data_IF_453541097131
#
_entry.id   IF_453541097131
#
_cell.length_a   1.000
_cell.length_b   1.000
_cell.length_c   1.000
_cell.angle_alpha   90.00
_cell.angle_beta   90.00
_cell.angle_gamma   90.00
#
_symmetry.space_group_name_H-M   'P 1'
#
loop_
_entity.id
_entity.type
_entity.pdbx_description
1 polymer ?
#
# COMPACT_ATOMS: atom_id res chain seq x y z
N UNK A 1 13.69 11.52 -15.48
CA UNK A 1 14.10 11.84 -13.72
C UNK A 1 13.36 11.77 -12.51
N UNK A 2 14.28 12.00 -11.55
CA UNK A 2 13.24 11.77 -9.87
C UNK A 2 13.21 13.36 -9.17
N UNK A 3 11.73 13.20 -9.01
CA UNK A 3 11.69 14.38 -8.24
C UNK A 3 10.91 13.74 -6.43
N UNK A 4 11.61 14.69 -5.70
CA UNK A 4 11.06 14.18 -4.26
C UNK A 4 10.34 15.64 -3.70
N UNK A 5 9.05 15.48 -3.39
CA UNK A 5 8.14 16.74 -2.38
C UNK A 5 7.04 16.18 -1.73
N UNK A 6 6.66 16.70 -1.13
CA UNK A 6 4.82 16.48 -0.60
C UNK A 6 4.04 16.84 -0.94
N UNK A 7 3.20 15.77 -1.33
CA UNK A 7 1.70 15.93 -1.47
C UNK A 7 0.69 17.06 -0.90
N UNK A 8 0.64 17.61 -1.73
CA UNK A 8 -0.15 18.89 -1.00
C UNK A 8 -1.81 18.91 -1.16
N UNK A 9 -2.01 18.24 -2.46
CA UNK A 9 -3.56 18.56 -3.35
C UNK A 9 -3.70 17.28 -3.91
N UNK A 10 -4.69 16.36 -3.78
CA UNK A 10 -5.49 15.58 -4.93
C UNK A 10 -6.37 16.27 -5.57
N UNK A 11 -6.34 16.33 -6.79
CA UNK A 11 -7.34 17.53 -7.88
C UNK A 11 -8.32 16.76 -8.21
N UNK A 12 -7.49 15.64 -8.76
CA UNK A 12 -8.37 14.36 -9.31
C UNK A 12 -7.33 12.63 -8.80
N UNK A 13 -8.66 11.98 -9.19
CA UNK A 13 -8.27 10.60 -8.28
C UNK A 13 -9.40 9.93 -9.16
N UNK A 14 -8.78 9.10 -9.85
CA UNK A 14 -10.40 7.64 -10.15
C UNK A 14 -9.32 6.43 -9.45
N UNK A 15 -10.86 6.15 -8.97
CA UNK A 15 -10.61 4.90 -7.65
C UNK A 15 -10.35 3.36 -8.81
N UNK A 16 -10.57 3.17 -9.78
CA UNK A 16 -10.47 2.42 -10.35
C UNK A 16 -9.18 1.62 -10.66
N UNK A 17 -8.59 3.05 -11.27
CA UNK A 17 -6.98 2.94 -11.63
C UNK A 17 -6.01 3.58 -11.10
N UNK A 18 -6.37 4.09 -10.44
CA UNK A 18 -5.50 4.96 -9.62
C UNK A 18 -4.97 6.10 -10.11
N UNK A 19 -5.22 6.60 -11.61
CA UNK A 19 -4.62 7.67 -11.90
C UNK A 19 -5.13 9.12 -11.24
N UNK A 20 -4.07 9.65 -11.00
CA UNK A 20 -4.15 10.95 -10.11
C UNK A 20 -4.02 11.95 -10.83
N UNK A 21 -4.32 13.27 -10.42
CA UNK A 21 -3.79 14.75 -11.02
C UNK A 21 -3.72 15.30 -9.57
N UNK A 22 -2.64 15.68 -8.90
CA UNK A 22 -2.23 16.10 -7.65
C UNK A 22 -1.24 18.02 -7.88
N UNK A 23 -0.96 18.41 -6.41
CA UNK A 23 -0.08 19.23 -6.82
C UNK A 23 0.69 19.08 -5.87
N UNK A 24 2.47 18.68 -6.31
CA UNK A 24 3.49 18.23 -5.44
C UNK A 24 4.54 19.37 -4.73
N UNK A 25 4.41 19.07 -4.07
CA UNK A 25 5.31 20.84 -3.64
C UNK A 25 7.01 20.40 -3.80
N UNK A 26 7.58 20.77 -4.67
CA UNK A 26 8.91 20.14 -5.21
C UNK A 26 9.54 21.74 -5.05
N UNK A 27 11.10 21.49 -4.09
CA UNK A 27 11.86 22.51 -3.40
C UNK A 27 11.17 23.95 -3.08
N UNK A 28 10.04 23.91 -2.23
CA UNK A 28 9.06 24.84 -1.88
C UNK A 28 7.63 25.51 -3.31
N UNK A 29 8.00 24.49 -4.43
CA UNK A 29 7.69 25.34 -5.77
C UNK A 29 6.00 24.02 -5.90
N UNK A 30 4.97 24.76 -6.29
CA UNK A 30 4.25 23.39 -6.41
C UNK A 30 4.40 23.14 -7.95
N UNK A 31 4.33 22.23 -8.25
CA UNK A 31 4.39 20.78 -9.58
C UNK A 31 3.06 20.61 -9.14
N UNK A 32 2.35 20.86 -10.60
CA UNK A 32 0.94 19.85 -11.50
C UNK A 32 1.98 18.38 -11.53
N UNK A 33 1.27 17.02 -10.62
CA UNK A 33 1.50 16.11 -11.21
C UNK A 33 0.44 15.02 -11.58
N UNK A 34 0.78 14.30 -12.42
CA UNK A 34 -0.08 12.99 -13.50
C UNK A 34 0.27 11.90 -13.57
N UNK A 35 -0.57 10.96 -12.94
CA UNK A 35 0.54 9.48 -12.97
C UNK A 35 -0.54 8.63 -12.20
N UNK A 36 0.03 7.25 -12.17
CA UNK A 36 -0.93 6.27 -10.84
C UNK A 36 -0.72 6.63 -9.71
N UNK A 37 -0.97 7.29 -8.69
CA UNK A 37 -1.01 7.30 -7.57
C UNK A 37 -2.03 6.76 -6.28
N UNK A 38 -1.85 5.62 -5.90
CA UNK A 38 -2.90 4.59 -5.89
C UNK A 38 -2.90 4.47 -4.29
N UNK A 39 -2.43 4.47 -3.12
CA UNK A 39 -2.33 5.07 -1.84
C UNK A 39 -1.39 6.11 -1.11
N UNK A 40 -1.10 7.16 -2.05
CA UNK A 40 -0.60 8.12 -1.34
C UNK A 40 -1.64 9.23 -0.97
N UNK A 41 -1.94 9.89 0.17
CA UNK A 41 -2.49 10.87 0.77
C UNK A 41 -1.79 12.00 0.93
N UNK A 42 -2.91 12.94 0.99
CA UNK A 42 -2.18 14.46 1.42
C UNK A 42 -1.31 14.72 2.74
N UNK A 43 -0.43 15.51 2.83
CA UNK A 43 0.72 15.41 3.37
C UNK A 43 1.96 14.45 3.70
N UNK A 44 1.85 13.26 2.73
CA UNK A 44 2.51 12.46 2.29
C UNK A 44 4.18 12.82 1.90
N UNK A 45 5.34 12.11 1.84
CA UNK A 45 6.40 12.91 0.82
C UNK A 45 6.53 11.98 -0.17
N UNK A 46 6.64 12.34 -1.39
CA UNK A 46 6.99 11.21 -2.75
C UNK A 46 8.25 11.62 -3.11
N UNK A 47 8.66 10.01 -3.62
CA UNK A 47 9.30 10.06 -4.71
C UNK A 47 8.91 9.47 -6.09
N UNK A 48 8.97 10.54 -7.09
CA UNK A 48 8.66 10.40 -8.04
C UNK A 48 9.57 10.29 -9.29
N UNK A 49 9.31 9.47 -10.46
CA UNK A 49 10.17 9.03 -11.39
C UNK A 49 9.65 9.14 -12.38
N UNK A 50 9.93 10.21 -13.64
CA UNK A 50 9.34 10.61 -14.58
C UNK A 50 9.67 11.60 -15.45
N UNK A 51 8.73 12.31 -16.37
CA UNK A 51 9.72 13.62 -16.81
C UNK A 51 8.32 14.61 -17.12
N UNK A 52 8.96 15.68 -17.57
CA UNK A 52 8.28 17.01 -17.20
C UNK A 52 7.45 17.48 -19.06
N UNK A 53 6.18 17.17 -18.91
CA UNK A 53 5.64 17.52 -19.84
C UNK A 53 4.45 18.75 -19.99
N UNK A 54 4.72 19.21 -21.79
CA UNK A 54 3.94 20.17 -21.83
C UNK A 54 2.63 19.58 -22.29
N UNK A 55 1.45 19.99 -21.43
CA UNK A 55 0.25 19.31 -22.20
C UNK A 55 -0.33 20.69 -22.44
N UNK A 56 -0.86 20.21 -23.52
CA UNK A 56 -1.64 21.56 -24.62
C UNK A 56 -2.73 22.25 -23.73
N UNK A 57 -3.57 20.93 -23.35
CA UNK A 57 -4.73 21.71 -22.28
C UNK A 57 -4.34 22.86 -20.86
N UNK A 58 -3.49 21.85 -20.27
CA UNK A 58 -3.44 21.76 -19.07
C UNK A 58 -1.19 22.08 -18.31
N UNK A 59 -1.15 22.83 -19.80
CA UNK A 59 0.33 23.51 -19.39
C UNK A 59 1.19 21.91 -19.11
N UNK A 60 2.35 22.97 -18.07
CA UNK A 60 3.49 21.97 -17.94
C UNK A 60 3.31 21.46 -16.34
N UNK A 61 3.62 20.25 -16.48
CA UNK A 61 3.30 19.12 -15.77
C UNK A 61 3.52 18.13 -15.47
N UNK A 62 4.62 17.44 -14.13
CA UNK A 62 5.37 16.28 -14.07
C UNK A 62 4.62 14.99 -14.30
N UNK A 63 4.64 14.20 -15.30
CA UNK A 63 3.90 12.86 -15.31
C UNK A 63 5.02 11.71 -15.10
N UNK A 64 4.99 11.03 -14.24
CA UNK A 64 5.79 10.11 -13.60
C UNK A 64 4.95 8.78 -13.75
N UNK A 65 5.94 7.75 -14.26
CA UNK A 65 5.27 6.19 -14.18
C UNK A 65 5.86 5.49 -12.83
N UNK A 66 6.04 5.94 -12.14
CA UNK A 66 6.51 5.17 -10.69
C UNK A 66 6.54 6.15 -9.75
N UNK A 67 6.41 5.50 -8.36
CA UNK A 67 6.24 6.59 -7.34
C UNK A 67 6.88 6.10 -5.86
N UNK A 68 7.72 6.17 -5.47
CA UNK A 68 7.52 5.63 -3.71
C UNK A 68 7.29 6.46 -2.80
N UNK A 69 6.46 5.94 -1.34
CA UNK A 69 6.30 6.73 -0.24
C UNK A 69 7.05 7.17 0.43
N UNK A 70 7.96 8.03 0.70
CA UNK A 70 9.10 8.02 1.27
C UNK A 70 9.35 9.15 2.76
N UNK A 71 9.66 8.26 4.10
CA UNK A 71 9.51 9.64 5.24
C UNK A 71 10.10 10.93 4.87
N UNK A 72 9.84 12.02 5.02
CA UNK A 72 10.48 13.31 5.24
C UNK A 72 12.01 13.19 6.18
N UNK A 73 13.09 14.06 5.16
CA UNK A 73 13.98 13.92 5.78
C UNK A 73 14.29 15.33 6.25
N UNK A 74 13.70 16.34 6.36
CA UNK A 74 13.73 17.86 6.76
C UNK A 74 12.89 17.61 7.85
N UNK A 75 13.08 18.69 9.14
CA UNK A 75 12.21 18.87 10.19
C UNK A 75 11.12 18.92 9.91
N UNK A 76 10.73 20.22 8.97
CA UNK A 76 9.87 20.93 8.61
C UNK A 76 8.91 19.72 7.88
N UNK A 77 9.46 19.04 7.10
CA UNK A 77 8.96 17.90 6.20
C UNK A 77 8.15 16.96 6.90
N UNK A 78 9.08 16.22 8.19
CA UNK A 78 8.51 15.58 9.45
C UNK A 78 7.41 16.22 10.12
N UNK A 79 7.45 17.25 10.56
CA UNK A 79 6.77 18.10 11.67
C UNK A 79 5.11 18.16 10.33
N UNK A 80 5.51 18.56 8.88
CA UNK A 80 3.76 18.69 8.58
C UNK A 80 3.98 16.91 8.33
N UNK A 81 4.30 16.14 7.82
CA UNK A 81 3.86 14.60 7.72
C UNK A 81 3.18 13.81 9.08
N UNK A 82 3.94 14.45 10.60
CA UNK A 82 3.09 13.98 11.45
C UNK A 82 1.57 15.09 11.69
N UNK A 83 1.61 16.23 11.26
CA UNK A 83 0.76 17.01 11.41
C UNK A 83 -0.37 16.54 10.53
N UNK A 84 -0.15 15.98 9.53
CA UNK A 84 -1.87 15.83 8.24
C UNK A 84 -2.62 15.04 8.64
N UNK A 85 -2.54 14.31 10.12
CA UNK A 85 -3.75 13.52 10.08
C UNK A 85 -3.39 12.20 10.18
N UNK A 86 -2.66 11.82 9.28
CA UNK A 86 -2.67 10.31 9.18
C UNK A 86 -2.52 9.15 10.30
N UNK A 87 -1.66 10.42 11.31
CA UNK A 87 -1.12 9.27 12.59
C UNK A 87 -2.48 10.42 13.62
N UNK A 88 -3.55 9.35 13.96
CA UNK A 88 -4.30 9.90 14.66
C UNK A 88 -3.59 10.34 16.17
N UNK A 89 -4.03 11.62 16.83
CA UNK A 89 -3.72 11.43 17.80
C UNK A 89 -2.39 12.58 18.03
N UNK A 90 -1.95 12.98 17.24
CA UNK A 90 -0.94 14.27 16.70
C UNK A 90 -1.39 15.41 15.92
N UNK A 91 -1.74 16.20 16.66
CA UNK A 91 -2.23 17.69 16.51
C UNK A 91 -0.51 18.75 15.67
N UNK A 92 -0.76 19.92 15.10
CA UNK A 92 0.28 20.70 14.61
C UNK A 92 1.45 20.79 16.02
N UNK A 93 0.32 21.33 17.49
CA UNK A 93 1.30 21.65 18.49
C UNK A 93 2.04 20.28 18.89
N UNK A 94 1.61 19.11 19.16
CA UNK A 94 2.29 17.75 19.30
C UNK A 94 3.51 17.27 18.58
N UNK A 95 2.77 17.62 17.03
CA UNK A 95 4.24 17.17 15.49
C UNK A 95 5.50 18.07 16.23
N UNK A 96 5.01 19.26 16.72
CA UNK A 96 5.67 20.15 16.92
C UNK A 96 7.00 20.01 17.92
N UNK A 97 6.45 19.74 19.01
CA UNK A 97 7.14 19.41 19.95
C UNK A 97 7.86 18.00 19.89
N UNK A 98 7.50 17.50 19.74
CA UNK A 98 8.26 15.73 19.14
C UNK A 98 9.24 15.92 18.21
N UNK A 99 8.90 16.78 17.00
CA UNK A 99 10.10 17.14 16.51
C UNK A 99 11.19 18.20 16.84
N UNK A 100 10.94 19.45 17.62
CA UNK A 100 11.70 19.74 18.45
C UNK A 100 12.70 19.09 19.34
N UNK A 101 11.92 17.79 19.62
CA UNK A 101 13.01 17.12 20.66
C UNK A 101 13.80 16.25 20.26
N UNK A 102 13.19 15.08 18.93
CA UNK A 102 14.00 14.20 18.20
C UNK A 102 14.56 14.49 17.38
N UNK A 103 14.57 16.16 16.78
CA UNK A 103 14.79 16.10 15.48
C UNK A 103 14.19 15.29 14.33
N UNK A 104 15.79 14.86 13.71
CA UNK A 104 15.73 13.82 12.27
C UNK A 104 15.42 12.41 13.03
N UNK A 105 16.19 11.76 14.26
CA UNK A 105 15.97 10.48 14.83
C UNK A 105 14.33 10.31 14.88
N UNK A 106 13.22 11.57 14.88
CA UNK A 106 12.02 11.17 15.16
C UNK A 106 11.30 10.27 14.96
N UNK A 107 11.10 9.97 13.54
CA UNK A 107 10.77 8.32 13.02
C UNK A 107 11.21 6.90 13.82
N UNK A 108 12.20 7.01 13.62
CA UNK A 108 13.71 5.88 14.63
C UNK A 108 12.30 5.94 16.09
N UNK A 109 12.54 7.18 16.82
CA UNK A 109 11.80 7.04 17.85
C UNK A 109 10.78 6.32 17.97
N UNK A 110 9.71 6.88 17.49
CA UNK A 110 8.06 6.31 17.01
C UNK A 110 8.42 5.02 16.76
N UNK A 111 9.36 4.41 16.05
CA UNK A 111 9.08 2.82 15.64
C UNK A 111 9.99 2.08 16.86
N UNK A 112 10.95 2.39 17.69
CA UNK A 112 12.04 1.73 18.15
C UNK A 112 12.08 2.17 19.33
N UNK A 113 11.89 2.78 19.54
CA UNK A 113 11.94 3.75 21.57
C UNK A 113 10.51 3.77 21.54
N UNK A 114 9.33 3.77 21.51
CA UNK A 114 8.02 4.79 21.42
C UNK A 114 8.00 5.56 22.84
N UNK A 115 8.08 4.14 24.11
CA UNK A 115 8.33 4.95 25.30
C UNK A 115 8.72 6.37 25.54
N UNK A 116 9.98 7.08 24.89
CA UNK A 116 10.98 8.01 24.77
C UNK A 116 9.52 9.04 24.45
N UNK A 117 8.45 8.65 23.45
CA UNK A 117 7.38 9.76 23.43
C UNK A 117 7.13 10.16 24.40
N UNK A 118 6.90 9.87 25.36
CA UNK A 118 6.51 10.48 27.23
C UNK A 118 7.09 10.84 27.50
N UNK A 119 8.56 11.61 27.01
CA UNK A 119 9.03 12.91 27.82
C UNK A 119 9.08 13.93 26.75
N UNK A 120 8.09 14.05 25.93
CA UNK A 120 7.31 14.80 25.44
C UNK A 120 5.57 15.79 25.82
N UNK A 121 6.02 16.58 26.38
CA UNK A 121 4.95 17.20 27.30
C UNK A 121 3.54 16.92 26.82
N UNK A 122 3.00 16.37 27.33
CA UNK A 122 1.19 16.55 26.91
C UNK A 122 1.20 15.02 26.03
N UNK A 123 2.02 13.94 26.08
CA UNK A 123 2.32 13.04 25.21
C UNK A 123 1.94 11.78 26.74
N UNK A 124 1.29 11.23 27.07
CA UNK A 124 0.98 10.35 28.13
C UNK A 124 1.89 8.30 27.23
N UNK A 125 2.38 7.52 28.40
CA UNK A 125 2.81 6.67 28.01
C UNK A 125 1.45 5.65 27.35
N UNK A 126 0.81 5.83 27.25
CA UNK A 126 -0.55 4.73 26.24
C UNK A 126 -0.61 5.55 25.36
N UNK A 127 -0.39 6.74 25.06
CA UNK A 127 -0.43 8.08 23.88
C UNK A 127 1.08 7.56 23.25
N UNK A 128 1.77 7.35 23.81
CA UNK A 128 2.91 7.19 23.02
C UNK A 128 3.17 5.73 22.07
N UNK A 129 2.26 4.38 22.70
CA UNK A 129 2.12 3.40 22.03
C UNK A 129 1.46 3.58 20.80
N UNK A 130 -0.15 4.14 21.32
CA UNK A 130 -0.71 4.52 20.38
C UNK A 130 -0.41 5.03 19.07
N UNK A 131 0.61 6.04 19.41
CA UNK A 131 1.26 6.74 17.98
C UNK A 131 1.71 5.77 17.34
N UNK A 132 2.34 5.10 17.85
CA UNK A 132 3.57 4.23 17.53
C UNK A 132 3.00 2.90 16.57
N UNK A 133 2.12 2.50 17.22
CA UNK A 133 0.82 1.50 16.70
C UNK A 133 0.53 2.14 15.29
N UNK A 134 -0.63 3.21 15.52
CA UNK A 134 -0.95 3.53 14.04
C UNK A 134 0.00 4.08 12.59
N UNK A 135 1.11 4.46 13.39
CA UNK A 135 2.07 4.19 12.48
C UNK A 135 2.52 3.51 11.70
N UNK A 136 3.16 2.40 12.43
CA UNK A 136 3.00 1.11 12.14
C UNK A 136 2.24 0.24 11.36
N UNK A 137 0.12 0.24 11.59
CA UNK A 137 -0.79 0.01 10.90
C UNK A 137 -0.65 0.73 9.41
N UNK A 138 0.16 2.09 9.39
CA UNK A 138 -0.26 3.21 8.22
C UNK A 138 1.07 2.43 7.62
N UNK A 139 2.27 2.29 7.67
CA UNK A 139 3.45 1.55 7.08
C UNK A 139 3.12 0.47 6.54
N UNK A 140 2.93 -0.73 7.23
CA UNK A 140 2.17 -1.44 7.11
C UNK A 140 1.03 -1.78 5.81
N UNK A 141 0.19 -0.88 5.72
CA UNK A 141 -1.21 -1.09 4.96
C UNK A 141 -0.50 -0.59 3.80
N UNK A 142 0.75 0.49 3.85
CA UNK A 142 1.22 1.28 2.47
C UNK A 142 1.89 -0.01 1.58
N UNK A 143 3.00 -0.69 2.61
CA UNK A 143 3.83 -1.61 2.30
C UNK A 143 2.82 -2.70 1.31
N UNK A 144 1.78 -3.30 1.89
CA UNK A 144 0.82 -4.64 1.51
C UNK A 144 0.19 -3.69 -0.08
N UNK A 145 -0.31 -2.81 -0.05
CA UNK A 145 -0.95 -2.55 -1.37
C UNK A 145 0.27 -1.79 -2.27
N UNK A 146 1.45 -1.47 -1.98
CA UNK A 146 2.59 -1.40 -3.10
C UNK A 146 2.70 -2.99 -3.49
N UNK A 147 2.94 -4.00 -2.49
CA UNK A 147 3.59 -5.19 -3.13
C UNK A 147 2.20 -5.75 -3.55
N UNK A 148 1.08 -5.61 -3.47
CA UNK A 148 -0.47 -6.27 -4.08
C UNK A 148 -0.60 -5.54 -5.56
N UNK A 149 -0.09 -4.33 -5.71
CA UNK A 149 -0.31 -3.78 -7.00
C UNK A 149 0.60 -4.23 -7.95
N UNK A 150 1.94 -5.12 -8.01
CA UNK A 150 2.63 -5.61 -8.80
C UNK A 150 2.09 -6.71 -9.48
N UNK A 151 1.15 -7.11 -9.16
CA UNK A 151 0.24 -7.98 -9.61
C UNK A 151 -1.10 -8.25 -10.13
N UNK A 152 -1.33 -6.35 -10.09
CA UNK A 152 -2.52 -6.03 -10.69
C UNK A 152 -4.11 -6.07 -10.02
N UNK A 153 -3.22 -6.18 -8.42
CA UNK A 153 -4.48 -6.07 -7.89
C UNK A 153 -4.66 -4.35 -7.29
N UNK A 154 -5.99 -4.31 -6.82
CA UNK A 154 -6.06 -3.16 -7.00
C UNK A 154 -6.30 -2.64 -5.31
N UNK A 155 -5.86 -1.43 -5.59
CA UNK A 155 -5.80 -0.84 -3.99
C UNK A 155 -7.34 -0.97 -2.94
N UNK A 156 -8.55 -1.15 -3.73
CA UNK A 156 -9.42 -1.60 -2.58
C UNK A 156 -9.45 -3.04 -2.10
N UNK A 157 -8.88 -4.10 -3.06
CA UNK A 157 -9.00 -5.49 -3.06
C UNK A 157 -7.40 -5.63 -2.05
N UNK A 158 -6.47 -4.90 -2.00
CA UNK A 158 -5.46 -4.82 -1.23
C UNK A 158 -5.78 -4.15 0.43
N UNK A 159 -6.40 -2.87 0.58
CA UNK A 159 -7.16 -3.02 1.71
C UNK A 159 -8.12 -4.09 2.43
N UNK A 160 -8.81 -4.93 1.41
CA UNK A 160 -9.45 -5.87 1.66
C UNK A 160 -8.80 -6.91 2.34
N UNK A 161 -7.62 -7.16 1.33
CA UNK A 161 -6.79 -8.13 1.76
C UNK A 161 -6.04 -7.98 3.15
N UNK A 162 -5.71 -6.50 3.40
CA UNK A 162 -5.10 -6.25 4.84
C UNK A 162 -6.13 -6.37 5.91
N UNK A 163 -7.14 -5.74 5.68
CA UNK A 163 -7.92 -6.59 6.99
C UNK A 163 -8.35 -7.30 7.28
N UNK A 164 -8.11 -8.48 6.24
CA UNK A 164 -8.08 -9.92 6.86
C UNK A 164 -7.05 -10.67 7.47
N UNK A 165 -5.21 -10.24 7.09
CA UNK A 165 -4.57 -10.60 7.37
C UNK A 165 -3.63 -9.67 7.91
N UNK A 166 -3.88 -8.39 7.95
CA UNK A 166 -2.77 -7.12 9.16
C UNK A 166 -1.30 -7.07 8.53
N UNK A 167 -0.93 -7.37 9.03
CA UNK A 167 0.89 -6.92 9.19
C UNK A 167 1.56 -8.25 8.75
N UNK A 168 0.53 -9.23 8.54
CA UNK A 168 1.31 -10.86 8.16
C UNK A 168 1.14 -10.90 6.15
N UNK A 169 0.03 -9.96 5.95
CA UNK A 169 -0.56 -9.98 4.24
C UNK A 169 1.01 -10.40 3.53
N UNK A 170 1.79 -9.57 3.46
CA UNK A 170 3.17 -9.99 2.70
C UNK A 170 3.78 -11.77 2.64
N UNK A 171 3.98 -12.17 4.21
CA UNK A 171 4.39 -13.40 4.62
C UNK A 171 3.25 -14.20 4.15
N UNK A 172 2.10 -14.22 4.27
CA UNK A 172 0.83 -15.71 3.81
C UNK A 172 0.98 -15.47 2.24
N UNK A 173 1.49 -14.54 1.63
CA UNK A 173 1.60 -14.41 -0.06
C UNK A 173 2.00 -15.01 0.10
N UNK A 174 3.43 -14.75 0.25
CA UNK A 174 5.05 -15.20 -0.06
C UNK A 174 4.85 -16.42 0.16
N UNK A 175 4.49 -17.36 1.06
CA UNK A 175 4.25 -18.46 1.44
C UNK A 175 3.23 -19.03 0.68
N UNK A 176 1.82 -19.05 0.47
CA UNK A 176 0.70 -19.44 -0.11
C UNK A 176 -0.24 -18.64 -0.42
N UNK A 177 -0.03 -17.82 -1.65
CA UNK A 177 -0.96 -17.06 -2.53
C UNK A 177 -2.13 -17.75 -2.86
N UNK A 178 -2.35 -19.07 -2.93
CA UNK A 178 -3.81 -19.65 -2.70
C UNK A 178 -4.62 -19.44 -2.38
N UNK A 179 -4.28 -19.29 -0.35
CA UNK A 179 -5.29 -18.38 0.66
C UNK A 179 -6.02 -17.09 -0.08
N UNK A 180 -5.36 -16.45 -0.55
CA UNK A 180 -6.30 -15.41 -0.99
C UNK A 180 -7.78 -16.07 -1.98
N UNK A 181 -7.53 -17.23 -2.29
CA UNK A 181 -9.01 -17.63 -3.03
C UNK A 181 -9.77 -18.45 -1.99
N UNK A 182 -9.13 -18.76 -1.32
CA UNK A 182 -10.18 -19.19 0.08
C UNK A 182 -10.87 -18.42 1.22
N UNK A 183 -10.01 -17.29 1.40
CA UNK A 183 -10.07 -16.10 2.28
C UNK A 183 -10.62 -14.80 1.62
N UNK A 184 -10.76 -14.72 0.85
CA UNK A 184 -11.31 -13.23 -0.23
C UNK A 184 -12.01 -13.28 -1.25
N UNK A 185 -13.19 -12.45 -0.96
CA UNK A 185 -14.14 -12.89 -2.03
C UNK A 185 -13.94 -11.67 -3.32
N UNK A 186 -14.20 -12.37 -4.25
CA UNK A 186 -13.71 -11.53 -5.57
C UNK A 186 -12.34 -11.95 -6.14
N UNK A 187 -11.18 -12.90 -5.45
CA UNK A 187 -10.04 -13.32 -5.71
C UNK A 187 -10.29 -15.18 -6.12
N UNK A 188 -9.82 -14.83 -7.91
CA UNK A 188 -10.35 -16.22 -7.88
C UNK A 188 -8.63 -17.10 -8.11
N UNK A 189 -8.55 -18.20 -8.97
CA UNK A 189 -7.72 -19.20 -8.54
C UNK A 189 -6.56 -18.36 -9.82
N UNK A 190 -7.26 -18.28 -10.84
CA UNK A 190 -6.41 -17.38 -12.09
C UNK A 190 -5.64 -16.18 -11.41
N UNK A 191 -5.87 -14.68 -10.72
CA UNK A 191 -5.46 -14.04 -9.95
C UNK A 191 -4.84 -14.90 -8.97
N UNK A 192 -4.92 -15.44 -8.37
CA UNK A 192 -3.54 -16.27 -7.22
C UNK A 192 -2.89 -16.80 -7.57
N UNK A 193 -3.04 -17.68 -9.10
CA UNK A 193 -1.94 -18.24 -9.78
C UNK A 193 -1.03 -17.17 -10.29
N UNK A 194 -1.50 -16.14 -10.83
CA UNK A 194 -0.63 -15.23 -11.79
C UNK A 194 0.65 -14.47 -10.24
N UNK A 195 -0.09 -14.13 -9.17
CA UNK A 195 0.93 -14.09 -7.96
C UNK A 195 1.74 -15.00 -7.67
N UNK A 196 1.39 -16.92 -8.00
CA UNK A 196 2.30 -17.50 -7.31
C UNK A 196 3.17 -17.73 -8.18
N UNK A 197 2.62 -17.36 -9.69
CA UNK A 197 4.33 -17.92 -10.40
C UNK A 197 5.21 -16.57 -10.64
N UNK A 198 4.77 -15.41 -10.34
CA UNK A 198 5.24 -13.79 -10.33
C UNK A 198 6.31 -14.33 -8.95
N UNK A 199 6.20 -14.77 -7.85
CA UNK A 199 7.13 -15.01 -6.75
C UNK A 199 7.85 -16.40 -6.46
N UNK A 200 7.26 -16.74 -7.85
CA UNK A 200 8.49 -18.40 -7.86
C UNK A 200 8.15 -19.66 -7.19
N UNK A 201 6.61 -19.63 -7.09
CA UNK A 201 6.03 -20.92 -6.68
C UNK A 201 6.09 -21.95 -7.69
N UNK A 202 6.35 -23.25 -7.82
CA UNK A 202 6.55 -24.28 -8.28
C UNK A 202 5.22 -24.49 -8.94
N UNK A 203 5.16 -25.09 -10.06
CA UNK A 203 3.92 -25.11 -10.84
C UNK A 203 3.49 -26.82 -10.14
N UNK A 204 3.91 -27.46 -9.75
CA UNK A 204 3.77 -28.62 -8.88
C UNK A 204 3.53 -28.64 -7.64
N UNK A 205 3.27 -27.27 -7.00
CA UNK A 205 2.99 -27.04 -5.74
C UNK A 205 1.91 -27.89 -4.94
N UNK A 206 2.02 -28.26 -4.21
CA UNK A 206 0.93 -28.71 -2.98
C UNK A 206 -0.22 -27.77 -3.26
N UNK A 207 0.13 -26.66 -2.91
CA UNK A 207 -1.13 -25.31 -2.75
C UNK A 207 -1.74 -24.94 -4.05
N UNK A 208 -0.73 -25.15 -5.08
CA UNK A 208 -1.40 -24.98 -6.12
C UNK A 208 -2.20 -26.05 -6.75
N UNK A 209 -1.54 -27.01 -6.84
CA UNK A 209 -2.61 -28.23 -6.78
C UNK A 209 -3.74 -28.48 -6.25
N UNK A 210 -4.12 -27.82 -4.92
CA UNK A 210 -5.21 -28.15 -4.27
C UNK A 210 -6.47 -26.97 -4.47
N UNK A 211 -5.63 -25.89 -5.04
CA UNK A 211 -6.16 -24.89 -5.36
C UNK A 211 -6.72 -25.17 -6.86
N UNK A 212 -6.01 -25.63 -7.91
CA UNK A 212 -6.72 -26.16 -9.18
C UNK A 212 -7.13 -26.94 -9.23
N UNK A 213 -7.27 -27.99 -8.58
CA UNK A 213 -8.67 -29.29 -8.19
C UNK A 213 -9.72 -28.60 -8.05
N UNK A 214 -9.83 -27.26 -6.59
CA UNK A 214 -11.21 -26.95 -6.28
C UNK A 214 -11.67 -26.07 -7.33
N UNK A 215 -11.15 -25.06 -8.32
CA UNK A 215 -11.14 -24.35 -9.55
C UNK A 215 -11.84 -25.05 -10.56
N UNK A 216 -11.38 -26.33 -10.94
CA UNK A 216 -11.88 -27.39 -11.57
C UNK A 216 -13.17 -27.83 -11.18
N UNK A 217 -13.57 -28.31 -10.39
CA UNK A 217 -14.91 -28.71 -9.53
C UNK A 217 -15.74 -27.17 -9.32
N UNK A 218 -15.50 -26.17 -9.17
CA UNK A 218 -16.38 -25.00 -8.91
C UNK A 218 -16.55 -24.46 -10.38
N UNK A 219 -15.34 -24.61 -11.57
CA UNK A 219 -16.06 -24.51 -12.77
C UNK A 219 -16.78 -25.66 -13.16
N UNK A 220 -16.71 -27.06 -13.09
CA UNK A 220 -17.84 -28.04 -13.95
C UNK A 220 -19.29 -27.64 -13.08
N UNK A 221 -19.30 -27.37 -11.61
CA UNK A 221 -20.61 -26.39 -11.35
C UNK A 221 -21.61 -25.51 -12.13
N UNK A 222 -20.59 -24.76 -12.10
CA UNK A 222 -21.10 -23.57 -12.42
C UNK A 222 -21.43 -23.28 -14.13
N UNK A 223 -20.44 -24.18 -15.00
CA UNK A 223 -20.69 -24.04 -16.34
C UNK A 223 -21.81 -25.24 -17.00
N UNK A 224 -21.36 -26.00 -16.34
CA UNK A 224 -22.16 -27.15 -16.74
C UNK A 224 -23.29 -28.28 -15.66
N UNK A 225 -23.61 -27.43 -15.07
CA UNK A 225 -24.68 -27.94 -13.31
C UNK A 225 -23.81 -29.29 -13.04
N UNK A 226 -22.87 -29.65 -13.17
CA UNK A 226 -22.51 -30.80 -12.45
C UNK A 226 -21.96 -30.94 -10.72
N UNK A 227 -22.62 -32.19 -10.50
CA UNK A 227 -22.72 -32.09 -9.31
C UNK A 227 -21.38 -32.90 -8.53
N UNK A 228 -20.85 -33.04 -9.38
CA UNK A 228 -19.54 -34.08 -9.25
C UNK A 228 -18.82 -34.21 -10.74
N UNK A 229 -17.50 -34.49 -10.58
CA UNK A 229 -16.35 -34.88 -11.90
C UNK A 229 -15.88 -36.37 -11.05
N UNK A 230 -15.65 -37.18 -12.19
CA UNK A 230 -14.77 -38.47 -12.81
C UNK A 230 -13.71 -38.29 -12.38
N UNK A 231 -12.77 -38.84 -11.11
CA UNK A 231 -11.67 -38.51 -10.60
C UNK A 231 -10.62 -38.36 -12.28
N UNK A 232 -10.73 -39.43 -12.89
CA UNK A 232 -9.78 -39.49 -14.37
C UNK A 232 -9.29 -37.79 -14.82
N UNK A 233 -11.18 -37.66 -15.08
CA UNK A 233 -11.30 -35.99 -15.43
C UNK A 233 -10.68 -34.80 -14.77
N UNK A 234 -11.05 -34.91 -13.68
CA UNK A 234 -10.34 -34.40 -12.45
C UNK A 234 -8.87 -33.49 -12.53
N UNK A 235 -7.81 -35.15 -12.56
CA UNK A 235 -6.80 -35.12 -12.94
C UNK A 235 -6.35 -34.90 -14.11
N UNK A 236 -7.24 -35.12 -14.95
CA UNK A 236 -6.87 -34.30 -16.71
C UNK A 236 -7.22 -32.94 -16.48
N UNK A 237 -7.39 -32.27 -15.56
CA UNK A 237 -8.03 -30.70 -15.75
C UNK A 237 -7.32 -29.93 -14.94
N UNK A 238 -6.37 -30.31 -14.25
CA UNK A 238 -5.67 -30.16 -12.86
C UNK A 238 -4.26 -29.99 -13.18
#
# INVERSE_FOLDING_TARGET
MQIEGTLEEIIFRNDDNGYTVGILSYNTTPVTIVGKLISANIGENLSLEGEFVNNKKFGYQFAFSSYEVVLPKTLAGIEKYLSSGLIRGIGPVTAKAIVNMFKEDTFEIIEMAPDRLSEVRGISKNKAFEIATKFSELKNIQNTVMFLQQYNITVNMALKIFQIYGAKTIDIIKRNPYKLVEDVDGIGFLTADKIAQSIGIPKNSEFRVRAGMVHCLNNATEKNGNTYLPKKMLLSAT
#
